data_IF_892991863587
#
_entry.id   IF_892991863587
#
_cell.length_a   1.000
_cell.length_b   1.000
_cell.length_c   1.000
_cell.angle_alpha   90.00
_cell.angle_beta   90.00
_cell.angle_gamma   90.00
#
_symmetry.space_group_name_H-M   'P 1'
#
loop_
_entity.id
_entity.type
_entity.pdbx_description
1 polymer ?
#
# COMPACT_ATOMS: atom_id res chain seq x y z
N UNK A 1 -5.23 -12.44 19.74
CA UNK A 1 -4.04 -12.30 19.16
C UNK A 1 -3.56 -11.07 19.94
N UNK A 2 -2.17 -10.80 20.49
CA UNK A 2 -1.88 -10.06 21.14
C UNK A 2 -1.61 -8.61 19.91
N UNK A 3 -1.82 -7.99 20.40
CA UNK A 3 -1.86 -6.27 19.38
C UNK A 3 -0.42 -6.32 18.91
N UNK A 4 0.66 -6.52 19.64
CA UNK A 4 2.02 -6.43 19.35
C UNK A 4 2.52 -7.52 18.30
N UNK A 5 1.94 -8.72 18.74
CA UNK A 5 2.04 -10.05 17.45
C UNK A 5 1.45 -9.58 16.27
N UNK A 6 0.42 -9.04 15.84
CA UNK A 6 0.35 -8.56 14.62
C UNK A 6 1.04 -6.97 14.04
N UNK A 7 1.22 -6.30 14.68
CA UNK A 7 2.81 -5.54 14.25
C UNK A 7 3.93 -5.89 13.89
N UNK A 8 4.27 -7.00 14.47
CA UNK A 8 5.30 -7.99 14.34
C UNK A 8 5.39 -8.55 12.82
N UNK A 9 3.90 -8.92 12.72
CA UNK A 9 3.74 -9.89 11.57
C UNK A 9 3.82 -8.72 10.25
N UNK A 10 3.14 -7.52 10.77
CA UNK A 10 3.33 -6.87 9.74
C UNK A 10 4.59 -6.17 9.21
N UNK A 11 5.71 -5.95 10.20
CA UNK A 11 6.78 -5.73 10.07
C UNK A 11 7.81 -6.39 9.09
N UNK A 12 7.18 -7.66 9.99
CA UNK A 12 7.90 -8.87 8.88
C UNK A 12 8.00 -8.94 7.69
N UNK A 13 6.25 -8.61 6.94
CA UNK A 13 5.95 -9.32 6.04
C UNK A 13 6.51 -7.99 4.91
N UNK A 14 6.39 -6.39 5.60
CA UNK A 14 7.16 -5.06 4.90
C UNK A 14 8.83 -5.46 4.49
N UNK A 15 9.47 -6.24 5.29
CA UNK A 15 10.94 -6.34 4.93
C UNK A 15 10.81 -7.35 4.49
N UNK A 16 9.91 -8.42 4.35
CA UNK A 16 10.13 -9.55 3.08
C UNK A 16 9.56 -9.08 1.59
N UNK A 17 8.47 -8.10 1.74
CA UNK A 17 8.35 -7.65 -0.05
C UNK A 17 9.30 -6.53 0.05
N UNK A 18 9.82 -5.92 0.93
CA UNK A 18 10.63 -4.91 0.05
C UNK A 18 12.26 -5.85 -0.64
N UNK A 19 12.57 -6.68 0.63
CA UNK A 19 13.80 -7.40 0.11
C UNK A 19 13.30 -8.01 -1.02
N UNK A 20 12.24 -8.83 -1.33
CA UNK A 20 11.41 -9.53 -2.71
C UNK A 20 11.64 -8.56 -4.23
N UNK A 21 11.32 -7.09 -3.58
CA UNK A 21 11.48 -6.16 -4.76
C UNK A 21 12.78 -5.37 -4.87
N UNK A 22 13.64 -5.07 -4.13
CA UNK A 22 14.94 -5.06 -4.52
C UNK A 22 15.74 -6.57 -5.04
N UNK A 23 15.43 -7.72 -4.75
CA UNK A 23 16.06 -8.57 -5.52
C UNK A 23 15.51 -8.52 -6.77
N UNK A 24 14.57 -8.54 -6.96
CA UNK A 24 13.68 -8.55 -8.36
C UNK A 24 14.73 -7.36 -9.38
N UNK A 25 14.91 -6.40 -8.72
CA UNK A 25 15.59 -4.94 -9.66
C UNK A 25 17.24 -5.28 -9.65
N UNK A 26 17.93 -5.58 -8.61
CA UNK A 26 19.15 -6.09 -8.70
C UNK A 26 19.50 -7.52 -9.74
N UNK A 27 18.58 -8.24 -9.33
CA UNK A 27 18.91 -9.76 -10.44
C UNK A 27 18.22 -9.77 -11.51
N UNK A 28 17.78 -9.17 -12.18
CA UNK A 28 16.80 -9.14 -12.92
C UNK A 28 16.99 -7.67 -13.71
N UNK A 29 17.26 -7.86 -15.40
CA UNK A 29 17.08 -6.31 -15.90
C UNK A 29 15.70 -6.80 -16.25
N UNK A 30 15.06 -5.23 -16.24
CA UNK A 30 13.74 -4.72 -16.60
C UNK A 30 13.23 -4.61 -18.38
N UNK A 31 14.48 -4.80 -18.65
CA UNK A 31 14.42 -4.63 -20.24
C UNK A 31 14.21 -6.38 -20.76
N UNK A 32 12.57 -6.08 -21.24
CA UNK A 32 12.42 -7.36 -21.97
C UNK A 32 11.92 -8.64 -21.33
N UNK A 33 11.93 -8.61 -20.07
CA UNK A 33 11.67 -9.51 -19.26
C UNK A 33 10.06 -10.70 -19.01
N UNK A 34 9.81 -11.53 -18.95
CA UNK A 34 8.68 -12.48 -18.86
C UNK A 34 7.70 -11.48 -17.54
N UNK A 35 6.48 -11.88 -18.53
CA UNK A 35 5.37 -11.01 -17.57
C UNK A 35 4.93 -11.26 -15.94
N UNK A 36 5.35 -12.52 -15.96
CA UNK A 36 5.18 -12.95 -14.45
C UNK A 36 6.34 -12.28 -14.01
N UNK A 37 7.52 -11.99 -14.18
CA UNK A 37 8.42 -11.32 -13.03
C UNK A 37 7.74 -9.67 -13.07
N UNK A 38 7.32 -9.12 -13.76
CA UNK A 38 6.48 -7.91 -13.85
C UNK A 38 5.47 -7.64 -12.78
N UNK A 39 4.75 -8.86 -12.82
CA UNK A 39 3.56 -8.99 -12.18
C UNK A 39 4.39 -9.14 -10.84
N UNK A 40 4.89 -9.73 -10.26
CA UNK A 40 5.37 -10.35 -9.03
C UNK A 40 6.31 -8.67 -8.35
N UNK A 41 7.08 -7.92 -9.05
CA UNK A 41 7.55 -6.85 -8.90
C UNK A 41 6.47 -6.21 -8.43
N UNK A 42 5.43 -5.98 -9.39
CA UNK A 42 3.90 -4.85 -9.09
C UNK A 42 3.40 -5.48 -7.22
N UNK A 43 3.21 -6.61 -7.41
CA UNK A 43 2.74 -7.21 -6.34
C UNK A 43 3.97 -7.46 -4.84
N UNK A 44 5.06 -7.39 -5.12
CA UNK A 44 6.07 -7.18 -4.24
C UNK A 44 5.99 -5.61 -3.09
N UNK A 45 5.89 -4.83 -4.54
CA UNK A 45 5.57 -3.25 -4.12
C UNK A 45 4.36 -2.77 -3.44
N UNK A 46 3.45 -3.71 -4.04
CA UNK A 46 2.06 -3.40 -3.44
C UNK A 46 1.83 -4.03 -2.15
N UNK A 47 2.95 -4.91 -1.81
CA UNK A 47 2.57 -5.53 0.01
C UNK A 47 3.34 -4.70 0.53
N UNK A 48 4.68 -4.33 0.66
CA UNK A 48 4.99 -3.57 0.91
C UNK A 48 4.98 -2.18 1.08
N UNK A 49 4.15 -1.15 0.35
CA UNK A 49 3.34 -0.47 0.58
C UNK A 49 2.48 0.03 1.74
N UNK A 50 1.60 -1.61 1.11
CA UNK A 50 0.20 -1.49 1.93
C UNK A 50 0.72 -1.59 3.25
N UNK A 51 1.34 -2.72 3.80
CA UNK A 51 2.25 -2.36 5.09
C UNK A 51 2.84 -1.22 5.97
N UNK A 52 3.62 -0.51 5.06
CA UNK A 52 4.49 0.68 5.20
C UNK A 52 3.29 1.87 5.62
N UNK A 53 2.47 2.02 4.45
CA UNK A 53 1.91 2.96 4.65
C UNK A 53 0.43 2.93 6.20
N UNK A 54 0.25 1.36 5.78
CA UNK A 54 -0.55 1.33 7.28
C UNK A 54 -0.31 1.23 8.77
N UNK A 55 0.98 0.75 8.75
CA UNK A 55 1.77 1.32 9.75
C UNK A 55 2.32 2.80 10.19
N UNK A 56 2.55 3.20 9.21
CA UNK A 56 2.78 4.81 9.15
C UNK A 56 1.52 5.54 10.02
N UNK A 57 0.21 5.61 9.19
CA UNK A 57 -0.72 6.02 9.29
C UNK A 57 -1.28 5.17 11.23
N UNK A 58 -1.16 4.29 11.35
CA UNK A 58 -1.76 3.71 12.70
C UNK A 58 -0.48 4.44 13.74
N UNK A 59 0.81 4.33 13.41
CA UNK A 59 1.91 5.04 14.41
C UNK A 59 1.32 6.74 14.53
N UNK A 60 1.33 7.46 13.79
CA UNK A 60 0.52 8.58 13.35
C UNK A 60 -0.22 9.12 14.14
N UNK A 61 -1.53 8.01 14.00
CA UNK A 61 -2.53 8.17 14.92
C UNK A 61 -2.56 8.21 16.42
N UNK A 62 -2.16 6.69 16.69
CA UNK A 62 -1.19 6.47 18.18
C UNK A 62 -0.76 7.45 19.22
N UNK A 63 0.13 7.86 17.86
CA UNK A 63 0.81 9.14 18.70
C UNK A 63 -0.14 10.39 18.71
N UNK A 64 -1.08 11.02 18.27
CA UNK A 64 -1.91 11.84 18.16
C UNK A 64 -2.89 11.52 19.23
N UNK A 65 -3.28 10.37 19.58
CA UNK A 65 -4.74 10.25 20.13
C UNK A 65 -4.55 8.65 21.06
N UNK A 66 -4.08 9.37 22.15
CA UNK A 66 -3.19 8.74 23.19
C UNK A 66 -4.39 7.75 24.23
N UNK A 67 -6.03 8.05 23.55
CA UNK A 67 -7.52 7.00 24.63
C UNK A 67 -8.28 6.53 23.77
N UNK A 68 -8.18 6.35 22.23
CA UNK A 68 -9.22 5.69 21.61
C UNK A 68 -8.75 3.97 21.41
N UNK A 69 -9.38 3.20 21.01
CA UNK A 69 -9.24 1.85 20.78
C UNK A 69 -8.41 1.91 19.53
N UNK A 70 -7.27 1.28 19.93
CA UNK A 70 -6.28 0.62 19.16
C UNK A 70 -6.23 -0.17 17.61
N UNK A 71 -7.58 -1.20 18.07
CA UNK A 71 -8.11 -1.79 17.33
C UNK A 71 -8.80 -0.69 15.97
N UNK A 72 -9.59 -0.01 16.44
CA UNK A 72 -10.36 0.84 15.41
C UNK A 72 -9.52 1.58 14.37
N UNK A 73 -8.37 2.37 15.10
CA UNK A 73 -6.92 2.83 14.36
C UNK A 73 -6.67 2.09 13.51
N UNK A 74 -6.14 1.13 13.67
CA UNK A 74 -5.67 -0.31 13.10
C UNK A 74 -6.31 -0.70 11.66
N UNK A 75 -8.14 -0.80 11.67
CA UNK A 75 -8.89 -0.83 10.73
C UNK A 75 -8.37 0.29 9.90
N UNK A 76 -8.55 1.40 10.05
CA UNK A 76 -8.78 2.35 9.03
C UNK A 76 -7.46 2.67 8.33
N UNK A 77 -6.74 2.88 9.32
CA UNK A 77 -5.08 2.84 8.52
C UNK A 77 -4.87 1.45 7.71
N UNK A 78 -5.27 0.55 7.81
CA UNK A 78 -4.81 -0.26 6.77
C UNK A 78 -5.41 -0.28 5.36
N UNK A 79 -6.70 0.23 5.72
CA UNK A 79 -7.89 0.63 4.87
C UNK A 79 -6.62 1.46 3.73
N UNK A 80 -6.75 3.14 4.37
CA UNK A 80 -6.28 4.41 3.73
C UNK A 80 -4.97 3.47 3.28
N UNK A 81 -4.09 2.92 3.81
CA UNK A 81 -2.68 2.50 3.72
C UNK A 81 -2.81 1.62 2.26
N UNK A 82 -3.97 0.88 2.23
CA UNK A 82 -4.15 -0.04 0.97
C UNK A 82 -4.58 1.16 -0.43
N UNK A 83 -5.38 2.23 0.05
CA UNK A 83 -5.98 2.58 -0.90
C UNK A 83 -4.57 3.83 -1.79
N UNK A 84 -3.77 4.20 -0.67
CA UNK A 84 -2.39 5.06 -1.29
C UNK A 84 -1.69 3.79 -2.01
N UNK A 85 -1.27 3.22 -1.40
CA UNK A 85 -0.86 1.43 -2.07
C UNK A 85 -1.42 1.27 -3.55
N UNK A 86 -2.44 1.11 -3.94
CA UNK A 86 -3.57 0.92 -5.31
C UNK A 86 -2.55 2.18 -5.90
N UNK A 87 -3.45 3.46 -5.15
CA UNK A 87 -2.65 4.77 -6.19
C UNK A 87 -1.30 4.85 -7.08
N UNK A 88 -0.60 4.68 -5.60
CA UNK A 88 0.76 4.31 -6.35
C UNK A 88 1.46 3.46 -7.38
N UNK A 89 0.79 2.04 -6.87
CA UNK A 89 1.71 0.85 -7.62
C UNK A 89 0.82 1.25 -8.84
N UNK A 90 -0.78 1.51 -8.86
CA UNK A 90 -1.65 1.72 -9.67
C UNK A 90 -1.10 2.90 -11.27
N UNK A 91 -0.27 3.89 -10.51
CA UNK A 91 0.05 4.67 -11.03
C UNK A 91 1.15 4.43 -11.85
N UNK A 92 2.40 4.06 -11.35
CA UNK A 92 3.40 3.00 -11.73
C UNK A 92 3.32 2.10 -12.95
N UNK A 93 2.16 1.43 -12.46
CA UNK A 93 1.64 0.09 -14.01
C UNK A 93 1.34 1.05 -14.81
N UNK A 94 0.25 2.15 -15.00
CA UNK A 94 -0.35 2.58 -16.27
C UNK A 94 1.01 3.43 -16.77
N UNK A 95 2.07 3.41 -16.05
CA UNK A 95 3.35 3.89 -16.58
C UNK A 95 4.42 2.98 -17.21
N UNK A 96 4.23 2.25 -16.64
CA UNK A 96 4.68 1.15 -17.53
C UNK A 96 4.42 0.31 -18.92
N UNK A 97 3.37 0.60 -19.14
CA UNK A 97 2.48 0.25 -19.85
C UNK A 97 2.26 1.75 -21.51
N UNK A 98 2.81 2.53 -20.91
CA UNK A 98 2.93 3.72 -22.14
C UNK A 98 1.61 4.15 -22.49
N UNK A 99 0.72 4.02 -21.26
CA UNK A 99 -0.42 4.47 -21.45
C UNK A 99 -0.68 5.81 -20.20
N UNK A 100 0.46 6.07 -19.85
CA UNK A 100 0.17 7.06 -18.92
C UNK A 100 0.32 8.65 -19.15
N UNK A 101 -1.16 8.80 -19.57
CA UNK A 101 -1.37 10.48 -19.59
C UNK A 101 -1.68 10.85 -18.05
N UNK A 102 -1.01 12.10 -17.97
CA UNK A 102 -1.36 12.83 -16.24
C UNK A 102 -3.17 12.45 -15.56
N UNK A 103 -3.80 12.70 -16.57
CA UNK A 103 -4.87 12.29 -16.05
C UNK A 103 -5.66 10.72 -15.74
N UNK A 104 -4.90 10.05 -16.18
CA UNK A 104 -4.79 8.71 -15.39
C UNK A 104 -4.65 8.61 -13.98
N UNK A 105 -3.89 9.15 -13.38
CA UNK A 105 -3.59 9.51 -11.87
C UNK A 105 -4.52 10.05 -11.22
N UNK A 106 -5.16 11.44 -12.25
CA UNK A 106 -6.29 11.99 -11.74
C UNK A 106 -7.56 11.02 -11.46
N UNK A 107 -7.82 9.90 -12.00
CA UNK A 107 -9.36 9.26 -12.48
C UNK A 107 -8.82 8.41 -11.39
N UNK A 108 -7.54 7.92 -10.56
CA UNK A 108 -7.26 7.14 -9.59
C UNK A 108 -7.14 7.59 -8.80
N UNK A 109 -7.14 9.07 -8.39
CA UNK A 109 -7.01 9.64 -7.42
C UNK A 109 -8.55 10.06 -7.01
N UNK A 110 -9.64 10.29 -7.70
CA UNK A 110 -10.70 11.07 -7.59
C UNK A 110 -11.74 9.14 -7.19
N UNK A 111 -11.53 8.58 -7.84
CA UNK A 111 -12.05 6.55 -7.51
C UNK A 111 -11.41 6.40 -6.03
N UNK A 112 -10.09 6.82 -5.23
CA UNK A 112 -9.76 6.65 -4.05
C UNK A 112 -10.61 7.49 -3.17
N UNK A 113 -10.47 8.77 -3.43
CA UNK A 113 -11.37 9.43 -2.45
C UNK A 113 -12.61 9.14 -2.32
N UNK A 114 -13.42 8.78 -3.56
CA UNK A 114 -14.88 8.24 -3.53
C UNK A 114 -14.84 6.90 -2.83
N UNK A 115 -14.23 6.57 -2.61
CA UNK A 115 -14.08 5.13 -1.72
C UNK A 115 -13.80 5.25 -0.93
N UNK A 116 -12.89 6.46 -0.10
CA UNK A 116 -12.95 6.74 1.17
C UNK A 116 -13.84 7.66 2.21
N UNK A 117 -14.45 8.00 0.99
CA UNK A 117 -15.68 9.14 1.59
C UNK A 117 -16.75 8.55 1.56
N UNK A 118 -17.16 7.22 0.98
CA UNK A 118 -17.93 6.02 1.23
C UNK A 118 -17.61 5.63 2.42
N UNK A 119 -16.98 5.26 2.64
CA UNK A 119 -16.08 4.48 3.90
C UNK A 119 -16.32 5.56 5.22
N UNK A 120 -16.10 6.93 5.18
CA UNK A 120 -15.89 7.73 5.99
C UNK A 120 -17.37 7.92 6.70
N UNK A 121 -18.44 8.03 5.84
CA UNK A 121 -19.82 8.05 5.70
C UNK A 121 -20.57 6.80 6.44
N UNK A 122 -19.77 5.93 6.47
CA UNK A 122 -20.41 4.80 7.55
C UNK A 122 -19.74 4.02 9.20
N UNK A 123 -18.81 5.47 9.16
CA UNK A 123 -18.40 5.66 10.01
C UNK A 123 -19.00 6.29 11.36
N UNK A 124 -19.58 7.69 10.98
CA UNK A 124 -20.33 8.41 10.99
C UNK A 124 -21.80 8.05 11.85
#
# INVERSE_FOLDING_TARGET
MTLKLYLVGIIFTIVLAFASFFSIIIFFSPEGTDALLQFLLFLSLFIGLTGFFGLVGFLLRKKKYNKFDASRFFGVSFRQGTLLSVLLVGSLFLRAFTAFWWWGSLVLLLLVLIIEFFFLRKDE
#
